data_IF_263046678621
#
_entry.id   IF_263046678621
#
_cell.length_a   1.000
_cell.length_b   1.000
_cell.length_c   1.000
_cell.angle_alpha   90.00
_cell.angle_beta   90.00
_cell.angle_gamma   90.00
#
_symmetry.space_group_name_H-M   'P 1'
#
loop_
_entity.id
_entity.type
_entity.pdbx_description
1 polymer ?
#
# COMPACT_ATOMS: atom_id res chain seq x y z
N UNK A 1 5.83 2.44 8.86
CA UNK A 1 5.09 3.64 9.59
C UNK A 1 3.60 3.22 9.44
N UNK A 2 2.57 2.22 8.34
CA UNK A 2 1.97 2.18 8.61
C UNK A 2 1.94 0.47 8.95
N UNK A 3 0.42 -0.33 9.38
CA UNK A 3 -0.32 0.76 10.15
C UNK A 3 -0.13 1.53 11.22
N UNK A 4 -0.35 2.62 11.32
CA UNK A 4 -0.50 3.53 12.66
C UNK A 4 -2.03 4.23 12.84
N UNK A 5 -2.15 3.92 14.27
CA UNK A 5 -3.16 4.27 15.08
C UNK A 5 -2.98 5.03 16.87
N UNK A 6 -3.72 5.42 17.20
CA UNK A 6 -3.40 5.72 18.58
C UNK A 6 -4.76 4.66 18.97
N UNK A 7 -5.82 4.11 18.70
CA UNK A 7 -6.67 3.28 19.07
C UNK A 7 -6.23 2.14 18.35
N UNK A 8 -6.89 0.48 18.69
CA UNK A 8 -6.37 -0.74 18.91
C UNK A 8 -6.74 -1.21 17.24
N UNK A 9 -7.86 -0.54 16.50
CA UNK A 9 -8.44 -1.05 14.96
C UNK A 9 -7.78 -2.45 15.20
N UNK A 10 -8.09 -3.65 15.31
CA UNK A 10 -7.58 -4.79 15.61
C UNK A 10 -8.00 -5.33 14.31
N UNK A 11 -9.11 -5.75 13.84
CA UNK A 11 -10.23 -5.60 12.84
C UNK A 11 -9.06 -5.36 11.16
N UNK A 12 -8.96 -4.01 11.25
CA UNK A 12 -8.21 -3.07 10.27
C UNK A 12 -6.77 -3.26 10.36
N UNK A 13 -5.87 -4.07 11.32
CA UNK A 13 -4.24 -4.11 11.88
C UNK A 13 -4.62 -5.47 10.87
N UNK A 14 -5.51 -6.32 11.27
CA UNK A 14 -5.52 -8.19 10.73
C UNK A 14 -6.02 -8.21 9.31
N UNK A 15 -6.77 -7.53 8.87
CA UNK A 15 -7.48 -7.31 7.66
C UNK A 15 -6.08 -6.80 6.68
N UNK A 16 -5.27 -5.85 6.78
CA UNK A 16 -4.67 -5.23 6.28
C UNK A 16 -3.17 -6.33 6.27
N UNK A 17 -2.75 -6.89 7.79
CA UNK A 17 -1.63 -8.02 8.17
C UNK A 17 -2.31 -8.83 6.50
N UNK A 18 -3.22 -9.48 6.55
CA UNK A 18 -3.26 -10.51 5.45
C UNK A 18 -2.91 -10.21 4.30
N UNK A 19 -3.37 -9.03 3.62
CA UNK A 19 -2.65 -8.57 2.12
C UNK A 19 -1.21 -8.29 2.30
N UNK A 20 -0.48 -7.63 3.59
CA UNK A 20 1.11 -7.64 3.80
C UNK A 20 1.80 -8.83 3.44
N UNK A 21 1.17 -9.89 4.34
CA UNK A 21 1.66 -11.37 4.68
C UNK A 21 1.83 -11.36 2.95
N UNK A 22 0.03 -11.66 2.38
CA UNK A 22 0.24 -12.32 1.29
C UNK A 22 1.50 -11.86 0.00
N UNK A 23 1.26 -10.27 -0.06
CA UNK A 23 2.53 -9.89 -0.71
C UNK A 23 3.85 -10.42 -0.59
N UNK A 24 3.83 -10.10 0.91
CA UNK A 24 5.60 -10.77 1.67
C UNK A 24 5.70 -12.61 0.79
N UNK A 25 4.70 -13.11 0.66
CA UNK A 25 4.86 -14.38 0.63
C UNK A 25 4.73 -15.14 -0.72
N UNK A 26 4.02 -13.74 -1.51
CA UNK A 26 4.57 -13.92 -3.30
C UNK A 26 6.05 -13.23 -3.66
N UNK A 27 6.98 -12.74 -2.66
CA UNK A 27 8.40 -12.40 -3.14
C UNK A 27 8.35 -10.92 -3.30
N UNK A 28 7.02 -10.30 -2.79
CA UNK A 28 6.83 -8.54 -3.21
C UNK A 28 7.92 -7.53 -2.30
N UNK A 29 8.60 -6.60 -3.04
CA UNK A 29 9.56 -5.92 -2.29
C UNK A 29 8.52 -5.23 -1.19
N UNK A 30 8.00 -4.98 -0.06
CA UNK A 30 7.30 -4.30 1.03
C UNK A 30 7.64 -3.37 0.96
N UNK A 31 9.06 -2.84 0.79
CA UNK A 31 9.77 -1.54 1.00
C UNK A 31 9.91 -0.56 -0.20
N UNK A 32 9.07 -1.31 -1.46
CA UNK A 32 9.49 -0.56 -2.94
C UNK A 32 8.80 0.79 -2.77
N UNK A 33 8.52 1.17 -1.87
CA UNK A 33 7.62 2.73 -2.13
C UNK A 33 9.52 3.55 -1.59
N UNK A 34 10.04 3.08 -0.10
CA UNK A 34 11.74 3.71 -0.11
C UNK A 34 12.33 3.22 -0.98
N UNK A 35 11.99 2.31 -2.11
CA UNK A 35 13.32 2.00 -2.50
C UNK A 35 13.04 2.53 -4.19
N UNK A 36 11.71 2.97 -4.44
CA UNK A 36 11.67 3.70 -5.70
C UNK A 36 12.45 4.52 -6.54
N UNK A 37 13.01 5.67 -5.35
CA UNK A 37 14.37 6.94 -6.16
C UNK A 37 15.65 5.94 -6.63
N UNK A 38 16.13 4.46 -5.82
CA UNK A 38 17.14 3.90 -5.90
C UNK A 38 17.06 3.43 -7.20
N UNK A 39 15.74 2.60 -6.96
CA UNK A 39 15.04 1.26 -8.70
C UNK A 39 15.34 2.60 -10.35
N UNK A 40 14.78 3.43 -10.04
CA UNK A 40 14.64 4.60 -11.07
C UNK A 40 16.02 4.99 -11.51
N UNK A 41 16.98 5.68 -10.67
CA UNK A 41 18.50 5.84 -10.70
C UNK A 41 19.40 4.39 -11.53
N UNK A 42 19.04 3.51 -10.88
CA UNK A 42 19.59 2.09 -11.13
C UNK A 42 19.14 1.92 -12.87
N UNK A 43 17.67 2.03 -13.09
CA UNK A 43 17.45 2.12 -14.36
C UNK A 43 17.83 3.08 -15.50
N UNK A 44 18.29 4.00 -15.03
CA UNK A 44 19.28 5.15 -15.72
C UNK A 44 18.29 6.22 -15.89
N UNK A 45 17.37 6.42 -15.15
CA UNK A 45 16.82 7.68 -15.12
C UNK A 45 17.12 8.81 -14.36
N UNK A 46 16.79 9.91 -14.26
CA UNK A 46 16.58 10.97 -13.42
C UNK A 46 15.47 11.33 -12.41
N UNK A 47 15.60 11.18 -11.29
CA UNK A 47 14.41 11.50 -10.60
C UNK A 47 14.55 12.46 -10.23
N UNK A 48 13.36 13.65 -10.36
CA UNK A 48 13.20 14.53 -10.14
C UNK A 48 12.51 14.46 -8.63
N UNK A 49 11.66 13.88 -8.48
CA UNK A 49 10.70 13.68 -7.05
C UNK A 49 10.34 12.22 -6.77
N UNK A 50 9.93 12.23 -5.32
CA UNK A 50 9.33 11.13 -4.35
C UNK A 50 8.84 11.80 -3.90
N UNK A 51 6.97 11.12 -3.61
CA UNK A 51 5.89 11.86 -2.92
C UNK A 51 5.32 10.10 -2.30
N UNK A 52 5.23 10.81 -1.26
CA UNK A 52 4.33 9.81 -0.25
C UNK A 52 2.79 10.03 0.50
N UNK A 53 2.07 9.52 0.21
CA UNK A 53 0.55 9.99 1.02
C UNK A 53 -0.08 8.83 1.25
N UNK A 54 -0.12 9.51 3.04
CA UNK A 54 -0.99 8.76 3.74
C UNK A 54 -2.34 8.57 3.65
N UNK A 55 -2.59 7.04 3.37
CA UNK A 55 -4.36 6.39 3.21
C UNK A 55 -4.91 7.06 4.71
N UNK A 56 -5.60 7.97 5.13
CA UNK A 56 -5.92 8.27 6.45
C UNK A 56 -7.49 7.96 6.46
N UNK A 57 -7.51 7.60 7.30
CA UNK A 57 -9.28 6.96 7.39
C UNK A 57 -9.89 7.60 8.34
N UNK A 58 -10.82 7.94 8.77
CA UNK A 58 -11.49 8.41 9.93
C UNK A 58 -12.67 8.01 10.18
N UNK A 59 -13.41 8.29 11.22
CA UNK A 59 -14.98 7.89 11.21
C UNK A 59 -16.18 7.78 10.02
N UNK A 60 -16.07 8.70 9.67
CA UNK A 60 -16.58 9.37 8.36
C UNK A 60 -16.25 9.12 7.32
N UNK A 61 -15.19 9.00 7.03
CA UNK A 61 -14.78 8.45 5.91
C UNK A 61 -14.60 6.84 5.74
N UNK A 62 -14.88 6.23 5.02
CA UNK A 62 -15.33 4.81 4.49
C UNK A 62 -14.02 4.52 3.67
N UNK A 63 -13.68 3.37 3.77
CA UNK A 63 -12.49 2.75 3.32
C UNK A 63 -12.62 1.20 2.95
N UNK A 64 -12.97 0.61 1.58
CA UNK A 64 -12.68 -0.51 0.80
C UNK A 64 -12.05 -1.52 0.90
N UNK A 65 -11.77 -1.65 2.56
CA UNK A 65 -10.47 -2.41 2.72
C UNK A 65 -10.86 -4.21 2.57
N UNK A 66 -12.72 -4.16 3.33
CA UNK A 66 -13.05 -5.56 2.89
C UNK A 66 -13.21 -6.00 1.40
N UNK A 67 -13.12 -5.26 0.13
CA UNK A 67 -13.83 -5.17 -1.00
C UNK A 67 -12.05 -5.77 -1.98
N UNK A 68 -11.29 -5.13 -1.09
CA UNK A 68 -9.28 -5.50 -1.06
C UNK A 68 -9.09 -6.83 -0.91
N UNK A 69 -10.06 -6.74 0.65
CA UNK A 69 -9.41 -8.10 0.80
C UNK A 69 -10.36 -9.20 -0.13
N UNK A 70 -11.09 -9.17 -0.40
CA UNK A 70 -12.07 -9.95 -1.45
C UNK A 70 -11.23 -10.41 -2.68
N UNK A 71 -10.92 -9.45 -3.15
CA UNK A 71 -10.46 -9.70 -4.91
C UNK A 71 -8.82 -10.67 -4.68
N UNK A 72 -8.60 -10.39 -3.08
CA UNK A 72 -7.10 -10.92 -2.60
C UNK A 72 -7.23 -12.16 -2.07
N UNK A 73 -8.77 -12.58 -1.77
CA UNK A 73 -8.96 -13.79 -0.73
C UNK A 73 -8.16 -15.11 -1.33
N UNK A 74 -8.32 -15.20 -2.50
CA UNK A 74 -7.75 -16.46 -3.41
C UNK A 74 -6.71 -16.82 -3.08
N UNK A 75 -5.43 -15.89 -3.44
CA UNK A 75 -4.43 -15.84 -3.69
C UNK A 75 -3.85 -15.71 -1.58
N UNK A 76 -4.28 -15.03 -0.50
CA UNK A 76 -4.26 -15.22 0.55
C UNK A 76 -4.51 -17.32 0.96
N UNK A 77 -5.37 -16.98 0.60
CA UNK A 77 -5.47 -18.37 1.22
C UNK A 77 -4.85 -19.55 0.42
N UNK A 78 -4.61 -18.90 -0.90
CA UNK A 78 -3.77 -19.96 -1.74
C UNK A 78 -2.09 -20.16 -1.19
N UNK A 79 -1.66 -19.47 -0.58
CA UNK A 79 -0.55 -19.07 0.29
C UNK A 79 -0.75 -19.44 1.79
N UNK A 80 -1.61 -19.77 2.27
CA UNK A 80 -1.92 -19.82 3.76
C UNK A 80 -1.53 -19.08 4.68
N UNK A 81 -2.19 -17.94 4.66
CA UNK A 81 -1.90 -16.63 4.91
C UNK A 81 -3.36 -16.59 6.15
N UNK A 82 -4.47 -17.24 5.48
CA UNK A 82 -5.88 -17.14 6.59
C UNK A 82 -6.63 -18.23 5.73
N UNK A 83 -7.87 -18.20 6.73
CA UNK A 83 -8.41 -19.52 5.96
C UNK A 83 -9.48 -18.72 5.61
N UNK A 84 -10.77 -19.59 5.06
CA UNK A 84 -11.98 -18.51 4.44
C UNK A 84 -12.88 -18.02 5.73
N UNK A 85 -12.97 -19.12 6.75
CA UNK A 85 -13.75 -18.71 7.64
C UNK A 85 -12.92 -17.77 8.84
N UNK A 86 -11.65 -17.57 9.14
CA UNK A 86 -11.25 -16.37 9.69
C UNK A 86 -11.47 -15.16 9.27
N UNK A 87 -11.42 -15.24 7.35
CA UNK A 87 -11.62 -13.86 6.92
C UNK A 87 -13.39 -13.33 7.27
N UNK A 88 -14.07 -14.16 6.96
CA UNK A 88 -15.75 -14.21 6.69
C UNK A 88 -15.95 -12.92 6.05
N UNK A 89 -15.32 -13.38 4.65
CA UNK A 89 -15.34 -12.05 3.75
C UNK A 89 -16.50 -11.45 3.52
N UNK A 90 -18.40 -12.16 3.50
CA UNK A 90 -19.17 -11.60 3.40
C UNK A 90 -19.81 -10.61 4.27
N UNK A 91 -19.40 -10.82 5.52
CA UNK A 91 -19.09 -9.42 6.38
C UNK A 91 -18.47 -8.63 6.41
N UNK A 92 -17.51 -9.07 5.78
CA UNK A 92 -15.98 -8.31 6.47
C UNK A 92 -16.01 -6.91 6.88
N UNK A 93 -16.47 -6.39 5.10
CA UNK A 93 -16.45 -4.39 5.33
C UNK A 93 -17.54 -4.33 5.95
N UNK A 94 -18.61 -4.68 6.23
CA UNK A 94 -19.83 -4.52 7.34
C UNK A 94 -19.01 -4.21 8.71
N UNK A 95 -18.39 -5.43 9.12
CA UNK A 95 -17.35 -5.29 10.36
C UNK A 95 -16.24 -4.29 10.66
N UNK A 96 -15.64 -4.00 9.51
CA UNK A 96 -14.16 -3.24 9.33
C UNK A 96 -15.54 -1.54 9.62
N UNK A 97 -16.21 -1.19 8.95
CA UNK A 97 -17.18 -0.20 8.91
C UNK A 97 -17.58 0.04 10.30
N UNK A 98 -17.75 -1.22 11.14
CA UNK A 98 -18.16 -0.98 12.47
C UNK A 98 -17.09 -0.42 13.21
N UNK A 99 -15.98 -0.92 13.32
CA UNK A 99 -14.86 -0.84 13.97
C UNK A 99 -14.20 0.78 14.05
N UNK A 100 -14.48 1.20 12.74
CA UNK A 100 -13.92 2.19 12.62
C UNK A 100 -15.36 3.16 12.65
N UNK A 101 -16.21 2.86 12.93
CA UNK A 101 -17.31 3.94 12.93
C UNK A 101 -17.24 3.73 14.73
N UNK A 102 -17.39 2.92 15.43
CA UNK A 102 -16.81 3.16 17.22
C UNK A 102 -16.14 3.53 17.70
N UNK A 103 -14.63 4.32 16.73
CA UNK A 103 -13.32 4.71 17.47
C UNK A 103 -13.54 6.30 17.18
N UNK A 104 -13.33 6.87 17.85
CA UNK A 104 -13.13 8.70 17.14
C UNK A 104 -12.23 8.62 16.62
N UNK A 105 -10.85 7.61 16.80
CA UNK A 105 -9.37 8.17 16.13
C UNK A 105 -9.39 7.52 14.72
N UNK A 106 -8.45 8.06 14.31
CA UNK A 106 -7.71 7.65 12.65
C UNK A 106 -7.13 6.69 12.74
N UNK A 107 -7.01 6.22 11.66
CA UNK A 107 -6.24 5.01 11.13
C UNK A 107 -5.70 4.99 9.91
N UNK A 108 -4.29 4.63 9.85
CA UNK A 108 -3.43 4.99 8.68
C UNK A 108 -3.22 3.34 8.50
N UNK A 109 -3.79 3.28 7.17
CA UNK A 109 -3.60 2.29 7.42
C UNK A 109 -2.27 1.53 5.55
N UNK A 110 -2.20 2.33 4.94
CA UNK A 110 -1.64 2.30 3.53
C UNK A 110 -0.56 3.67 3.54
N UNK A 111 0.68 3.42 3.11
CA UNK A 111 1.34 5.21 2.56
C UNK A 111 1.49 4.19 1.05
N UNK A 112 0.98 5.36 0.19
CA UNK A 112 1.35 5.60 -1.38
C UNK A 112 2.11 6.37 -1.48
N UNK A 113 3.25 5.75 -2.49
CA UNK A 113 4.38 6.39 -2.94
C UNK A 113 4.63 6.39 -4.49
N UNK A 114 4.96 7.71 -4.90
CA UNK A 114 5.06 7.84 -6.34
C UNK A 114 6.49 8.69 -6.56
N UNK A 115 6.35 8.60 -7.66
CA UNK A 115 7.98 9.00 -7.99
C UNK A 115 7.87 9.34 -9.73
N UNK A 116 8.95 10.66 -9.74
CA UNK A 116 8.59 11.60 -11.09
C UNK A 116 9.95 11.42 -11.74
N UNK A 117 10.12 11.44 -12.70
CA UNK A 117 11.89 10.64 -13.44
C UNK A 117 11.90 11.19 -14.66
N UNK A 118 12.75 11.56 -15.89
CA UNK A 118 12.98 11.44 -16.65
C UNK A 118 13.80 10.85 -17.29
N UNK A 119 14.27 10.68 -18.87
CA UNK A 119 15.55 9.67 -19.51
C UNK A 119 16.44 11.12 -19.33
N UNK A 120 17.64 10.94 -19.30
CA UNK A 120 18.74 11.49 -19.05
C UNK A 120 18.91 11.62 -21.11
N UNK A 121 18.74 13.77 -21.38
CA UNK A 121 19.15 13.88 -22.62
C UNK A 121 20.41 13.25 -23.24
N UNK A 122 19.79 12.06 -24.29
CA UNK A 122 20.73 11.85 -25.46
C UNK A 122 21.92 13.07 -26.00
N UNK A 123 23.06 13.30 -25.12
CA UNK A 123 23.92 14.48 -25.42
C UNK A 123 23.69 14.58 -27.12
N UNK A 124 23.29 15.89 -26.99
CA UNK A 124 23.37 16.70 -28.35
C UNK A 124 24.50 17.29 -28.44
N UNK A 125 25.83 16.64 -28.74
CA UNK A 125 26.69 17.33 -28.91
C UNK A 125 26.56 18.99 -29.51
N UNK A 126 26.89 20.21 -29.07
CA UNK A 126 26.95 21.17 -29.81
C UNK A 126 27.74 21.20 -31.00
N UNK A 127 27.51 21.80 -31.46
CA UNK A 127 28.24 21.62 -33.09
C UNK A 127 28.77 22.68 -33.12
N UNK A 128 30.35 22.89 -32.48
CA UNK A 128 31.40 23.79 -32.19
C UNK A 128 31.09 24.59 -33.62
N UNK A 129 30.57 25.60 -34.37
CA UNK A 129 31.44 26.30 -34.94
C UNK A 129 32.64 27.06 -35.15
N UNK A 130 33.61 26.15 -35.41
CA UNK A 130 34.89 27.41 -35.29
C UNK A 130 34.42 28.06 -36.47
#
# INVERSE_FOLDING_TARGET
MAPASIDAFILHKKAQGWIRQMIAREGADLHIGFNLHGILNRAGLIVQSVRAECVVQTPDNAYALGYIVRACMPRIIALGVATADEIGIDTLQQRLDKERTHSTGIYIGDVMFGAWAHKPDNGHTPISIG
#
